data_IF_827939808224
#
_entry.id   IF_827939808224
#
_cell.length_a   1.000
_cell.length_b   1.000
_cell.length_c   1.000
_cell.angle_alpha   90.00
_cell.angle_beta   90.00
_cell.angle_gamma   90.00
#
_symmetry.space_group_name_H-M   'P 1'
#
loop_
_entity.id
_entity.type
_entity.pdbx_description
1 polymer ?
#
# COMPACT_ATOMS: atom_id res chain seq x y z
N UNK A 1 4.13 20.11 -26.94
CA UNK A 1 5.18 19.88 -27.15
C UNK A 1 5.20 18.26 -27.13
N UNK A 2 5.30 17.39 -28.31
CA UNK A 2 5.46 15.72 -28.41
C UNK A 2 7.04 15.69 -28.13
N UNK A 3 7.32 15.32 -26.87
CA UNK A 3 8.75 14.71 -26.53
C UNK A 3 9.16 13.14 -26.81
N UNK A 4 9.68 13.16 -27.72
CA UNK A 4 10.61 11.97 -28.05
C UNK A 4 11.13 11.06 -27.39
N UNK A 5 10.84 9.30 -27.81
CA UNK A 5 10.82 8.54 -26.68
C UNK A 5 12.22 8.46 -26.39
N UNK A 6 13.55 8.53 -27.33
CA UNK A 6 14.80 9.09 -26.50
C UNK A 6 14.81 10.02 -25.58
N UNK A 7 14.02 11.43 -25.35
CA UNK A 7 14.31 11.94 -24.19
C UNK A 7 13.60 11.42 -23.04
N UNK A 8 12.36 10.88 -23.33
CA UNK A 8 11.85 10.04 -21.74
C UNK A 8 12.85 9.37 -21.42
N UNK A 9 13.45 8.15 -22.12
CA UNK A 9 14.47 7.23 -21.64
C UNK A 9 15.80 8.23 -20.98
N UNK A 10 16.39 9.20 -21.44
CA UNK A 10 17.32 10.09 -20.77
C UNK A 10 16.73 10.69 -19.50
N UNK A 11 15.48 11.04 -19.41
CA UNK A 11 15.17 11.77 -17.97
C UNK A 11 14.39 10.37 -16.95
N UNK A 12 14.52 9.79 -17.68
CA UNK A 12 13.85 8.67 -16.60
C UNK A 12 15.37 7.98 -16.05
N UNK A 13 16.48 7.78 -16.18
CA UNK A 13 17.53 7.59 -16.05
C UNK A 13 18.22 8.75 -15.38
N UNK A 14 17.51 9.97 -15.99
CA UNK A 14 18.38 11.51 -15.16
C UNK A 14 17.74 11.30 -13.89
N UNK A 15 16.67 11.14 -13.54
CA UNK A 15 15.72 11.37 -12.49
C UNK A 15 15.41 10.19 -11.61
N UNK A 16 16.31 9.17 -11.83
CA UNK A 16 16.12 7.49 -11.44
C UNK A 16 14.29 6.64 -11.41
N UNK A 17 13.51 7.12 -12.36
CA UNK A 17 12.57 6.52 -12.22
C UNK A 17 11.49 7.29 -11.80
N UNK A 18 11.89 8.91 -10.79
CA UNK A 18 10.68 9.40 -9.85
C UNK A 18 9.71 9.85 -11.45
N UNK A 19 8.50 9.71 -11.39
CA UNK A 19 7.62 10.08 -12.20
C UNK A 19 6.91 11.46 -12.30
N UNK A 20 7.08 12.06 -11.13
CA UNK A 20 6.68 13.89 -11.12
C UNK A 20 8.16 14.74 -11.36
N UNK A 21 8.98 14.59 -11.24
CA UNK A 21 10.21 15.26 -11.60
C UNK A 21 10.38 14.87 -13.24
N UNK A 22 10.49 13.70 -14.05
CA UNK A 22 10.31 13.19 -15.23
C UNK A 22 9.10 13.98 -16.12
N UNK A 23 7.94 13.98 -15.44
CA UNK A 23 7.01 14.68 -16.36
C UNK A 23 6.72 16.10 -15.97
N UNK A 24 7.55 17.30 -15.26
CA UNK A 24 7.89 18.71 -14.87
C UNK A 24 9.06 18.91 -16.00
N UNK A 25 10.21 17.97 -16.06
CA UNK A 25 11.24 18.31 -16.85
C UNK A 25 10.90 17.96 -18.62
N UNK A 26 9.93 17.42 -19.05
CA UNK A 26 9.19 16.70 -20.03
C UNK A 26 8.45 17.64 -20.35
N UNK A 27 7.54 18.34 -19.50
CA UNK A 27 6.49 18.97 -19.63
C UNK A 27 5.16 18.25 -20.00
N UNK A 28 5.16 17.16 -19.95
CA UNK A 28 3.69 16.17 -19.89
C UNK A 28 3.22 16.30 -18.44
N UNK A 29 1.78 15.65 -18.92
CA UNK A 29 1.12 15.09 -17.46
C UNK A 29 1.44 13.32 -17.33
N UNK A 30 1.27 13.52 -16.20
CA UNK A 30 1.28 11.90 -15.58
C UNK A 30 0.92 10.81 -16.61
N UNK A 31 -0.93 11.55 -16.84
CA UNK A 31 -1.32 10.53 -17.56
C UNK A 31 -0.82 10.15 -18.89
N UNK A 32 -0.34 11.37 -19.49
CA UNK A 32 0.49 11.27 -20.63
C UNK A 32 1.92 10.55 -20.54
N UNK A 33 2.14 10.30 -19.47
CA UNK A 33 3.64 9.63 -19.30
C UNK A 33 3.49 8.28 -19.55
N UNK A 34 2.20 7.81 -18.14
CA UNK A 34 1.62 6.25 -18.63
C UNK A 34 1.60 5.80 -19.46
N UNK A 35 0.88 6.71 -20.33
CA UNK A 35 0.35 5.89 -21.38
C UNK A 35 0.84 5.72 -22.42
N UNK A 36 2.41 6.31 -22.44
CA UNK A 36 3.51 6.42 -23.50
C UNK A 36 4.35 5.34 -23.12
N UNK A 37 4.45 5.15 -21.36
CA UNK A 37 5.15 3.65 -20.97
C UNK A 37 4.44 2.78 -21.24
N UNK A 38 2.69 2.63 -21.34
CA UNK A 38 2.10 1.21 -22.06
C UNK A 38 2.35 0.93 -23.60
N UNK A 39 2.77 2.05 -24.21
CA UNK A 39 2.78 1.56 -25.98
C UNK A 39 4.61 1.55 -25.81
N UNK A 40 5.20 1.15 -25.27
CA UNK A 40 6.38 1.00 -25.29
C UNK A 40 7.34 -0.07 -23.90
N UNK A 41 7.86 -1.05 -24.74
CA UNK A 41 8.27 -1.85 -24.09
C UNK A 41 9.63 -1.49 -23.60
N UNK A 42 10.44 -0.86 -24.30
CA UNK A 42 11.92 -0.19 -24.07
C UNK A 42 11.72 1.06 -22.64
N UNK A 43 10.27 1.65 -22.92
CA UNK A 43 10.36 3.31 -21.87
C UNK A 43 10.10 2.00 -20.63
N UNK A 44 9.15 0.68 -20.80
CA UNK A 44 8.86 0.19 -19.47
C UNK A 44 9.98 -0.45 -19.12
N UNK A 45 10.65 -1.13 -19.53
CA UNK A 45 11.67 -1.68 -19.05
C UNK A 45 13.40 -0.49 -18.62
N UNK A 46 13.12 0.34 -18.79
CA UNK A 46 14.21 1.28 -18.50
C UNK A 46 13.68 1.94 -17.09
N UNK A 47 12.08 2.65 -17.24
CA UNK A 47 11.29 3.08 -15.90
C UNK A 47 11.79 1.64 -15.21
N UNK A 48 11.63 0.28 -14.90
CA UNK A 48 11.49 -0.85 -13.76
C UNK A 48 13.17 -0.64 -13.52
N UNK A 49 14.17 -0.98 -14.57
CA UNK A 49 15.55 -0.47 -14.45
C UNK A 49 16.14 0.41 -13.45
N UNK A 50 15.63 1.64 -13.31
CA UNK A 50 16.10 2.82 -12.47
C UNK A 50 15.01 2.60 -11.43
N UNK A 51 14.16 2.07 -11.03
CA UNK A 51 13.49 2.18 -10.02
C UNK A 51 14.10 0.67 -8.99
N UNK A 52 14.63 -0.48 -9.40
CA UNK A 52 15.27 -1.68 -8.87
C UNK A 52 16.94 -1.11 -8.67
N UNK A 53 17.35 0.20 -9.39
CA UNK A 53 18.46 0.65 -9.09
C UNK A 53 18.41 1.58 -7.82
N UNK A 54 17.15 2.11 -7.29
CA UNK A 54 16.91 3.15 -5.84
C UNK A 54 16.98 2.03 -5.01
N UNK A 55 15.79 0.91 -4.94
CA UNK A 55 15.64 -0.27 -4.03
C UNK A 55 17.39 -0.91 -3.48
N UNK A 56 18.05 -1.20 -4.44
CA UNK A 56 19.15 -1.93 -4.36
C UNK A 56 19.98 -0.64 -3.62
N UNK A 57 20.10 0.51 -4.00
CA UNK A 57 21.05 2.20 -3.17
C UNK A 57 20.35 1.67 -1.80
N UNK A 58 18.77 1.38 -1.61
CA UNK A 58 18.21 2.42 -0.85
C UNK A 58 18.58 0.90 0.70
N UNK A 59 18.54 -0.63 -0.05
CA UNK A 59 19.39 -1.03 0.25
C UNK A 59 20.39 -1.65 1.38
N UNK A 60 21.67 -1.11 0.15
CA UNK A 60 22.91 -0.80 0.38
C UNK A 60 22.84 -0.08 1.99
N UNK A 61 22.28 1.26 2.07
CA UNK A 61 22.24 2.07 2.83
C UNK A 61 21.30 1.34 4.07
N UNK A 62 20.29 0.43 3.85
CA UNK A 62 20.21 -0.15 5.14
C UNK A 62 20.72 -0.95 5.83
N UNK A 63 21.55 -1.60 4.98
CA UNK A 63 23.41 -2.66 5.27
C UNK A 63 23.97 -1.92 5.97
N UNK A 64 24.03 -0.43 5.64
CA UNK A 64 25.33 0.33 6.51
C UNK A 64 24.66 0.94 7.81
N UNK A 65 23.49 0.89 7.96
CA UNK A 65 22.83 1.44 9.44
C UNK A 65 22.75 0.39 10.32
N UNK A 66 22.40 -0.86 9.76
CA UNK A 66 22.56 -2.09 10.49
C UNK A 66 24.12 -2.36 11.11
N UNK A 67 25.20 -2.63 9.94
CA UNK A 67 26.55 -2.65 11.05
C UNK A 67 26.95 -1.34 11.47
N UNK A 68 26.15 -0.22 11.65
CA UNK A 68 26.90 0.59 13.05
C UNK A 68 25.51 0.75 14.18
N UNK A 69 24.70 -0.32 14.25
CA UNK A 69 24.01 -0.80 15.09
C UNK A 69 22.88 0.05 15.74
N UNK A 70 21.89 0.61 14.40
CA UNK A 70 20.92 1.68 14.59
C UNK A 70 19.57 0.64 14.52
N UNK A 71 19.36 0.41 15.91
CA UNK A 71 17.92 -0.20 16.10
C UNK A 71 16.84 -0.38 15.29
N UNK A 72 16.47 0.87 14.76
CA UNK A 72 15.32 0.91 13.78
C UNK A 72 15.26 -0.01 12.73
N UNK A 73 16.86 0.61 12.15
CA UNK A 73 17.52 -0.23 10.76
C UNK A 73 17.28 -1.61 11.29
N UNK A 74 17.70 -2.06 12.04
CA UNK A 74 17.79 -3.68 12.39
C UNK A 74 16.20 -4.40 12.30
N UNK A 75 15.79 -3.62 13.24
CA UNK A 75 13.66 -3.77 13.98
C UNK A 75 12.89 -3.80 12.10
N UNK A 76 13.13 -3.24 11.35
CA UNK A 76 12.54 -2.97 10.37
C UNK A 76 13.26 -4.27 9.66
N UNK A 77 14.25 -4.27 9.21
CA UNK A 77 14.92 -5.38 8.12
C UNK A 77 14.14 -7.10 8.87
N UNK A 78 14.74 -7.07 10.37
CA UNK A 78 13.80 -8.20 11.34
C UNK A 78 11.98 -8.41 10.71
N UNK A 79 11.74 -7.44 10.88
CA UNK A 79 10.21 -7.34 10.65
C UNK A 79 9.52 -7.79 9.01
N UNK A 80 10.65 -7.26 8.08
CA UNK A 80 10.52 -7.46 6.40
C UNK A 80 10.98 -9.18 6.16
N UNK A 81 12.13 -9.26 6.11
CA UNK A 81 12.58 -10.21 5.80
C UNK A 81 13.06 -11.89 6.89
N UNK A 82 12.98 -10.74 7.69
CA UNK A 82 13.09 -11.95 9.08
C UNK A 82 12.05 -12.70 9.42
N UNK A 83 10.45 -12.61 8.68
CA UNK A 83 9.36 -13.50 9.04
C UNK A 83 9.23 -14.79 9.24
N UNK A 84 10.50 -15.69 8.23
CA UNK A 84 10.42 -17.21 8.12
C UNK A 84 10.64 -17.32 9.06
N UNK A 85 11.48 -16.69 10.13
CA UNK A 85 12.23 -16.95 11.43
C UNK A 85 11.02 -16.50 12.93
N UNK A 86 10.09 -16.12 12.74
CA UNK A 86 9.29 -16.05 13.50
C UNK A 86 8.72 -14.08 13.70
N UNK A 87 9.90 -13.42 12.65
CA UNK A 87 10.00 -12.07 13.33
C UNK A 87 8.97 -11.25 12.67
N UNK A 88 7.87 -11.10 12.89
CA UNK A 88 6.63 -10.50 12.82
C UNK A 88 6.06 -9.49 13.58
N UNK A 89 5.50 -8.41 13.17
CA UNK A 89 4.89 -7.28 13.56
C UNK A 89 3.31 -7.80 13.82
N UNK A 90 2.88 -8.24 15.01
CA UNK A 90 1.39 -8.49 15.31
C UNK A 90 0.84 -6.92 15.75
N UNK A 91 0.03 -7.35 14.70
CA UNK A 91 -1.05 -5.97 14.74
C UNK A 91 -1.89 -6.95 15.64
N UNK A 92 -2.21 -6.52 16.87
CA UNK A 92 -3.01 -7.34 17.61
C UNK A 92 -4.62 -5.94 17.51
N UNK A 93 -5.31 -6.56 16.07
CA UNK A 93 -6.30 -5.76 15.71
C UNK A 93 -7.30 -6.39 16.43
N UNK A 94 -8.24 -5.97 17.54
CA UNK A 94 -8.99 -6.27 18.13
C UNK A 94 -10.59 -6.96 17.24
N UNK A 95 -10.46 -7.57 16.32
CA UNK A 95 -11.05 -7.71 15.76
C UNK A 95 -12.23 -9.05 16.06
N UNK A 96 -11.79 -9.28 17.35
CA UNK A 96 -13.36 -10.34 18.00
C UNK A 96 -14.13 -9.63 17.88
N UNK A 97 -14.45 -8.16 18.44
CA UNK A 97 -15.89 -7.54 18.64
C UNK A 97 -16.67 -7.68 17.41
N UNK A 98 -16.10 -7.10 16.45
CA UNK A 98 -16.75 -6.93 15.26
C UNK A 98 -17.36 -8.34 14.70
N UNK A 99 -16.17 -9.01 14.21
CA UNK A 99 -16.96 -10.63 14.18
C UNK A 99 -17.86 -11.40 15.05
N UNK A 100 -18.24 -11.11 16.50
CA UNK A 100 -19.08 -11.42 17.46
C UNK A 100 -20.22 -10.08 16.63
N UNK A 101 -20.15 -9.58 16.59
CA UNK A 101 -21.35 -9.09 16.71
C UNK A 101 -22.11 -8.70 15.01
N UNK A 102 -21.32 -9.15 14.48
CA UNK A 102 -22.04 -9.80 12.50
C UNK A 102 -22.58 -11.26 13.36
N UNK A 103 -21.95 -12.19 13.98
CA UNK A 103 -22.19 -13.19 14.17
C UNK A 103 -23.42 -13.66 14.93
N UNK A 104 -23.77 -12.52 16.00
CA UNK A 104 -25.52 -12.18 16.37
C UNK A 104 -26.27 -12.21 16.13
N UNK A 105 -26.07 -11.36 14.31
CA UNK A 105 -27.29 -11.23 13.38
C UNK A 105 -28.14 -12.08 13.50
N UNK A 106 -27.81 -13.66 12.86
CA UNK A 106 -28.52 -14.47 12.29
C UNK A 106 -29.51 -15.09 13.09
N UNK A 107 -29.09 -15.18 14.81
CA UNK A 107 -29.86 -15.26 16.08
C UNK A 107 -31.07 -14.73 15.68
N UNK A 108 -30.54 -13.14 15.42
CA UNK A 108 -31.82 -12.19 15.69
C UNK A 108 -32.91 -12.69 14.70
N UNK A 109 -31.99 -12.97 13.53
CA UNK A 109 -33.50 -13.17 12.41
C UNK A 109 -34.05 -14.60 12.82
N UNK A 110 -33.21 -15.92 13.58
CA UNK A 110 -34.55 -17.28 13.51
C UNK A 110 -35.69 -16.70 14.54
N UNK A 111 -35.55 -15.89 15.20
CA UNK A 111 -36.44 -14.96 16.16
C UNK A 111 -37.73 -14.43 15.69
N UNK A 112 -38.64 -14.92 16.08
CA UNK A 112 -40.01 -14.08 15.30
C UNK A 112 -40.88 -13.70 16.50
N UNK A 113 -40.99 -12.32 16.43
CA UNK A 113 -41.50 -11.65 17.79
C UNK A 113 -43.00 -11.31 17.60
N UNK A 114 -43.50 -11.78 18.93
CA UNK A 114 -44.48 -11.05 19.00
C UNK A 114 -44.77 -9.73 18.78
N UNK A 115 -46.69 -9.32 19.16
CA UNK A 115 -46.99 -8.10 18.49
C UNK A 115 -46.39 -7.26 19.80
N UNK A 116 -46.34 -8.05 20.91
CA UNK A 116 -45.86 -7.39 22.21
C UNK A 116 -44.54 -7.02 22.41
N UNK A 117 -43.06 -8.13 22.18
CA UNK A 117 -41.92 -7.97 21.82
C UNK A 117 -41.47 -6.94 21.50
N UNK A 118 -42.19 -6.53 19.61
CA UNK A 118 -42.27 -5.55 18.55
C UNK A 118 -42.78 -4.22 19.90
N UNK A 119 -43.53 -3.82 20.17
CA UNK A 119 -43.88 -2.87 21.32
C UNK A 119 -43.19 -2.76 22.05
N UNK A 120 -42.61 -3.32 22.92
CA UNK A 120 -41.55 -3.27 23.36
C UNK A 120 -39.70 -2.78 23.20
N UNK A 121 -39.73 -3.47 22.15
CA UNK A 121 -38.72 -2.93 20.99
C UNK A 121 -38.28 -1.24 20.76
N UNK A 122 -39.74 -0.94 20.24
CA UNK A 122 -40.01 0.08 19.73
C UNK A 122 -39.54 1.13 20.66
N UNK A 123 -40.38 1.12 21.89
CA UNK A 123 -40.18 1.89 23.15
C UNK A 123 -39.01 1.82 23.77
N UNK A 124 -37.95 0.85 23.67
CA UNK A 124 -36.66 0.70 23.63
C UNK A 124 -35.62 1.40 23.10
N UNK A 125 -36.19 1.50 21.54
CA UNK A 125 -35.29 2.57 20.60
C UNK A 125 -35.80 3.92 20.44
N UNK A 126 -36.93 4.16 21.02
CA UNK A 126 -37.94 5.62 21.13
C UNK A 126 -36.57 6.01 22.24
N UNK A 127 -36.32 5.59 23.56
CA UNK A 127 -35.77 6.10 24.79
C UNK A 127 -33.62 6.50 24.42
N UNK A 128 -33.66 5.63 23.48
CA UNK A 128 -32.49 5.92 22.97
C UNK A 128 -32.29 7.51 22.04
#
# INVERSE_FOLDING_TARGET
MKVSNSVLEELIVKHKGFVTQICKAAGISRQTFYNRIERSDKLKAKLDASREEIIDFAESKLLELIREKHYPSIRFYLETQGKSKGYVVRQEVDQKTTVKSILEVPELEAYEPTIDDIREHWVYMEAY
#
